data_IF_301297757246
#
_entry.id   IF_301297757246
#
_cell.length_a   1.000
_cell.length_b   1.000
_cell.length_c   1.000
_cell.angle_alpha   90.00
_cell.angle_beta   90.00
_cell.angle_gamma   90.00
#
_symmetry.space_group_name_H-M   'P 1'
#
loop_
_entity.id
_entity.type
_entity.pdbx_description
1 polymer ?
#
# COMPACT_ATOMS: atom_id res chain seq x y z
N UNK A 1 1.75 34.23 1.45
CA UNK A 1 1.90 32.81 0.79
C UNK A 1 3.47 32.85 -0.23
N UNK A 2 4.46 32.02 0.08
CA UNK A 2 5.42 32.23 -0.67
C UNK A 2 5.75 31.00 -1.86
N UNK A 3 5.57 31.05 -2.71
CA UNK A 3 5.91 30.55 -3.93
C UNK A 3 6.56 28.63 -3.62
N UNK A 4 5.44 27.38 -3.84
CA UNK A 4 6.18 26.42 -3.75
C UNK A 4 6.67 25.64 -4.86
N UNK A 5 6.69 26.52 -6.32
CA UNK A 5 7.71 26.29 -7.21
C UNK A 5 8.88 26.70 -7.25
N UNK A 6 9.18 27.81 -5.79
CA UNK A 6 10.74 28.16 -5.54
C UNK A 6 11.63 26.54 -4.51
N UNK A 7 10.83 25.75 -4.26
CA UNK A 7 11.25 24.31 -3.47
C UNK A 7 11.25 23.08 -4.15
N UNK A 8 11.01 23.24 -5.87
CA UNK A 8 10.81 21.94 -6.35
C UNK A 8 12.42 21.62 -7.26
N UNK A 9 12.54 20.41 -6.04
CA UNK A 9 13.68 19.47 -6.29
C UNK A 9 13.73 18.86 -6.98
N UNK A 10 14.59 18.28 -7.75
CA UNK A 10 14.92 17.18 -8.98
C UNK A 10 14.15 15.68 -8.69
N UNK A 11 13.77 15.49 -9.64
CA UNK A 11 12.53 14.19 -9.23
C UNK A 11 13.53 13.27 -8.30
N UNK A 12 12.76 12.82 -7.33
CA UNK A 12 13.72 12.16 -6.43
C UNK A 12 12.32 10.34 -6.80
N UNK A 13 13.59 9.41 -6.96
CA UNK A 13 12.61 8.28 -7.18
C UNK A 13 12.92 7.49 -5.61
N UNK A 14 11.13 7.56 -5.27
CA UNK A 14 11.12 6.45 -4.13
C UNK A 14 10.70 4.95 -4.28
N UNK A 15 10.97 4.31 -4.05
CA UNK A 15 11.24 2.53 -3.33
C UNK A 15 10.86 1.77 -2.01
N UNK A 16 9.69 0.85 -2.41
CA UNK A 16 8.92 0.25 -1.72
C UNK A 16 9.66 -0.61 -1.22
N UNK A 17 10.12 -1.15 0.16
CA UNK A 17 11.08 -2.37 0.48
C UNK A 17 9.78 -3.52 0.88
N UNK A 18 9.58 -4.40 -0.20
CA UNK A 18 8.82 -5.79 0.04
C UNK A 18 9.15 -6.96 0.98
N UNK A 19 10.32 -6.66 1.40
CA UNK A 19 10.87 -7.59 2.43
C UNK A 19 10.63 -7.68 3.50
N UNK A 20 9.87 -8.34 4.26
CA UNK A 20 8.98 -8.72 5.61
C UNK A 20 9.59 -7.83 6.51
N UNK A 21 10.93 -8.52 7.10
CA UNK A 21 11.94 -8.28 7.84
C UNK A 21 12.71 -6.94 7.82
N UNK A 22 12.57 -6.45 6.47
CA UNK A 22 13.12 -4.94 6.73
C UNK A 22 12.15 -3.93 7.63
N UNK A 23 13.05 -3.08 8.19
CA UNK A 23 11.91 -2.26 9.38
C UNK A 23 11.53 -0.71 8.30
N UNK A 24 12.82 -0.68 7.17
CA UNK A 24 12.28 0.08 6.02
C UNK A 24 10.86 0.27 5.66
N UNK A 25 10.16 0.93 5.20
CA UNK A 25 9.06 1.29 4.33
C UNK A 25 9.17 1.81 3.09
N UNK A 26 9.81 2.56 3.31
CA UNK A 26 10.45 3.40 1.70
C UNK A 26 11.77 3.68 1.84
N UNK A 27 12.38 3.96 0.68
CA UNK A 27 14.02 4.15 0.91
C UNK A 27 13.83 5.42 -0.90
N UNK A 28 15.18 6.65 -0.72
CA UNK A 28 15.18 7.02 -1.89
C UNK A 28 16.89 6.72 -2.45
N UNK A 29 16.60 7.06 -4.02
CA UNK A 29 17.90 7.37 -4.71
C UNK A 29 18.81 8.58 -4.06
N UNK A 30 18.11 9.44 -3.56
CA UNK A 30 18.96 10.44 -2.66
C UNK A 30 19.21 10.03 -1.34
N UNK A 31 19.15 9.20 -0.90
CA UNK A 31 19.40 8.57 0.22
C UNK A 31 18.36 8.94 1.49
N UNK A 32 17.29 9.22 1.15
CA UNK A 32 15.85 8.90 2.89
C UNK A 32 15.35 7.75 2.87
N UNK A 33 15.50 7.83 4.16
CA UNK A 33 14.73 6.36 4.59
C UNK A 33 13.41 6.51 5.50
N UNK A 34 12.74 5.73 5.55
CA UNK A 34 11.23 6.20 5.98
C UNK A 34 10.64 4.57 6.62
N UNK A 35 10.45 4.48 8.15
CA UNK A 35 10.16 3.61 9.04
C UNK A 35 8.89 3.65 9.27
N UNK A 36 7.84 2.85 10.14
CA UNK A 36 6.53 2.35 10.30
C UNK A 36 6.30 4.01 10.97
N UNK A 37 6.88 4.45 12.05
CA UNK A 37 6.64 5.59 12.41
C UNK A 37 6.26 7.18 11.64
N UNK A 38 7.09 7.26 10.74
CA UNK A 38 7.44 7.98 9.81
C UNK A 38 5.80 7.95 8.57
N UNK A 39 4.78 7.12 8.57
CA UNK A 39 3.91 6.77 7.92
C UNK A 39 2.89 7.07 8.29
N UNK A 40 1.98 7.67 7.87
CA UNK A 40 0.37 8.24 8.21
C UNK A 40 0.12 6.23 8.82
N UNK A 41 -0.83 6.62 9.97
CA UNK A 41 -1.44 5.68 10.83
C UNK A 41 -1.96 4.68 9.95
N UNK A 42 -2.85 5.18 8.48
CA UNK A 42 -3.50 3.88 8.02
C UNK A 42 -3.25 3.04 7.51
N UNK A 43 -1.63 2.90 7.44
CA UNK A 43 -0.48 1.84 7.00
C UNK A 43 0.22 1.33 8.06
N UNK A 44 -0.46 1.10 9.57
CA UNK A 44 0.34 0.92 10.46
C UNK A 44 0.85 -0.73 10.94
N UNK A 45 -0.02 -1.28 9.83
CA UNK A 45 0.38 -2.82 9.64
C UNK A 45 0.86 -2.98 8.72
N UNK A 46 1.12 -2.04 7.34
CA UNK A 46 2.19 -2.41 6.22
C UNK A 46 3.09 -3.46 6.97
N UNK A 47 3.46 -4.68 6.10
CA UNK A 47 4.88 -5.53 6.75
C UNK A 47 4.57 -6.18 7.99
N UNK A 48 3.29 -6.25 8.79
CA UNK A 48 2.91 -7.38 9.49
C UNK A 48 2.22 -8.16 9.12
N UNK A 49 2.41 -9.73 9.49
CA UNK A 49 1.73 -10.80 9.06
C UNK A 49 0.93 -10.93 9.71
N UNK A 50 -0.70 -10.26 10.07
CA UNK A 50 -1.45 -10.31 10.62
C UNK A 50 -2.61 -10.49 9.82
N UNK A 51 -3.68 -11.10 10.51
CA UNK A 51 -5.33 -11.24 10.25
C UNK A 51 -5.73 -9.26 10.12
N UNK A 52 -5.41 -9.06 10.62
CA UNK A 52 -5.69 -7.19 10.76
C UNK A 52 -5.11 -6.56 9.56
N UNK A 53 -4.34 -7.03 8.90
CA UNK A 53 -3.54 -6.55 7.14
C UNK A 53 -4.70 -6.23 6.06
N UNK A 54 -4.36 -5.27 6.14
CA UNK A 54 -4.81 -4.71 4.76
C UNK A 54 -4.63 -5.15 3.56
N UNK A 55 -4.96 -6.39 3.23
CA UNK A 55 -4.90 -6.73 1.53
C UNK A 55 -5.34 -6.10 0.08
N UNK A 56 -6.47 -5.08 0.56
CA UNK A 56 -6.80 -4.07 -0.09
C UNK A 56 -7.08 -2.98 0.48
N UNK A 57 -6.15 -1.76 0.11
CA UNK A 57 -6.31 -0.48 0.98
C UNK A 57 -7.33 0.51 0.35
N UNK A 58 -7.78 0.26 -1.11
CA UNK A 58 -8.77 1.33 -1.76
C UNK A 58 -10.27 0.92 -1.21
N UNK A 59 -10.35 -0.36 -0.79
CA UNK A 59 -12.05 -0.77 -0.26
C UNK A 59 -12.03 -1.22 1.27
N UNK A 60 -10.46 -0.86 1.92
CA UNK A 60 -10.39 -1.37 3.50
C UNK A 60 -10.57 -2.44 3.34
N UNK A 61 -10.56 -3.89 2.49
CA UNK A 61 -10.34 -5.12 2.54
C UNK A 61 -9.19 -5.54 3.64
N UNK A 62 -9.62 -6.01 4.96
CA UNK A 62 -8.21 -7.03 5.29
C UNK A 62 -8.22 -8.45 5.34
N UNK A 63 -7.41 -9.36 5.58
CA UNK A 63 -7.34 -10.79 5.45
C UNK A 63 -8.39 -10.86 6.21
N UNK A 64 -8.82 -10.90 7.37
CA UNK A 64 -9.94 -11.58 8.40
C UNK A 64 -10.79 -11.14 7.30
N UNK A 65 -10.87 -10.23 6.48
CA UNK A 65 -12.45 -9.83 5.48
C UNK A 65 -12.60 -11.50 4.64
N UNK A 66 -11.60 -10.86 4.23
CA UNK A 66 -11.36 -12.05 3.11
C UNK A 66 -11.66 -13.34 3.64
N UNK A 67 -10.81 -14.09 4.53
CA UNK A 67 -10.97 -15.47 5.61
C UNK A 67 -12.68 -15.78 5.63
N UNK A 68 -13.16 -14.38 6.25
CA UNK A 68 -14.61 -14.54 6.57
C UNK A 68 -15.87 -14.81 5.57
N UNK A 69 -15.02 -13.77 4.34
CA UNK A 69 -16.05 -13.92 3.39
C UNK A 69 -15.07 -13.93 1.94
N UNK A 70 -14.89 -15.11 1.42
CA UNK A 70 -13.79 -14.95 0.24
C UNK A 70 -14.34 -14.10 -0.81
N UNK A 71 -15.54 -14.32 -0.67
CA UNK A 71 -16.39 -12.77 -2.06
C UNK A 71 -16.01 -11.47 -2.24
N UNK A 72 -14.91 -11.00 -0.53
CA UNK A 72 -14.92 -9.99 -1.45
C UNK A 72 -13.83 -9.90 -2.06
N UNK A 73 -13.19 -11.14 -2.64
CA UNK A 73 -12.20 -10.32 -3.71
C UNK A 73 -12.68 -10.81 -4.86
N UNK A 74 -14.02 -10.83 -5.72
CA UNK A 74 -14.43 -10.61 -6.45
C UNK A 74 -15.15 -9.34 -6.39
N UNK A 75 -15.59 -8.93 -5.10
CA UNK A 75 -16.14 -7.69 -5.47
C UNK A 75 -15.42 -6.69 -5.60
N UNK A 76 -13.66 -6.63 -4.71
CA UNK A 76 -12.72 -5.69 -5.46
C UNK A 76 -11.90 -6.33 -6.82
N UNK A 77 -12.32 -7.00 -7.36
CA UNK A 77 -11.75 -7.25 -9.04
C UNK A 77 -12.85 -6.61 -9.86
N UNK A 78 -14.21 -6.50 -9.17
CA UNK A 78 -15.05 -5.70 -10.03
C UNK A 78 -14.93 -4.44 -10.18
N UNK A 79 -14.64 -4.07 -8.52
CA UNK A 79 -14.67 -2.41 -8.64
C UNK A 79 -13.31 -2.10 -9.00
N UNK A 80 -12.13 -2.62 -8.96
CA UNK A 80 -10.96 -2.43 -9.69
C UNK A 80 -11.14 -2.49 -11.57
N UNK A 81 -11.99 -3.26 -11.74
CA UNK A 81 -12.01 -3.15 -13.35
C UNK A 81 -13.11 -2.17 -14.04
N UNK A 82 -13.95 -1.71 -12.88
CA UNK A 82 -15.13 -0.36 -13.07
C UNK A 82 -13.94 1.30 -12.94
N UNK A 83 -12.72 0.94 -12.31
CA UNK A 83 -11.67 2.05 -11.81
C UNK A 83 -12.03 2.51 -10.94
N UNK A 84 -12.30 2.14 -10.08
CA UNK A 84 -12.80 2.56 -8.47
C UNK A 84 -11.88 2.80 -7.58
N UNK A 85 -10.46 2.59 -7.94
CA UNK A 85 -9.21 2.51 -7.55
C UNK A 85 -8.30 2.79 -7.84
N UNK A 86 -7.21 3.22 -6.98
CA UNK A 86 -6.38 4.07 -7.43
C UNK A 86 -5.07 3.66 -6.94
N UNK A 87 -4.70 2.16 -7.21
CA UNK A 87 -3.30 1.78 -6.37
C UNK A 87 -2.55 1.95 -6.68
N UNK A 88 -1.56 2.80 -7.60
CA UNK A 88 -0.66 3.67 -7.69
C UNK A 88 -0.32 4.61 -6.58
N UNK A 89 -1.60 5.23 -5.79
CA UNK A 89 -1.64 6.21 -4.57
C UNK A 89 -1.79 5.41 -3.15
N UNK A 90 -2.94 4.50 -3.43
CA UNK A 90 -3.38 3.90 -1.82
C UNK A 90 -2.87 2.93 -1.83
N UNK A 91 -2.25 1.96 -2.04
CA UNK A 91 -1.37 1.06 -1.65
C UNK A 91 0.03 1.89 -1.55
N UNK A 92 0.10 0.94 -0.10
CA UNK A 92 2.03 1.30 -0.26
C UNK A 92 3.09 1.14 -0.69
N UNK A 93 2.82 -0.54 -1.61
CA UNK A 93 3.67 -0.72 -2.59
C UNK A 93 3.45 0.06 -3.62
N UNK A 94 2.86 0.43 -4.55
CA UNK A 94 2.06 1.31 -5.52
C UNK A 94 1.64 0.37 -6.42
N UNK A 95 1.17 -0.86 -6.20
CA UNK A 95 0.87 -1.89 -7.24
C UNK A 95 -0.45 -2.05 -6.55
N UNK A 96 -1.16 -3.04 -7.65
CA UNK A 96 -2.57 -3.51 -7.20
C UNK A 96 -2.54 -4.65 -6.32
N UNK A 97 -3.48 -4.32 -5.31
CA UNK A 97 -3.61 -4.96 -4.04
C UNK A 97 -4.10 -6.73 -4.63
N UNK A 98 -4.97 -6.69 -5.73
CA UNK A 98 -5.37 -8.04 -6.35
C UNK A 98 -4.41 -9.03 -6.47
N UNK A 99 -2.96 -8.41 -6.37
CA UNK A 99 -1.72 -9.78 -6.13
C UNK A 99 -1.76 -10.31 -5.20
N UNK A 100 -1.97 -9.65 -4.33
CA UNK A 100 -1.72 -9.76 -2.65
C UNK A 100 -2.53 -10.60 -1.71
N UNK A 101 -3.87 -11.26 -2.37
CA UNK A 101 -5.14 -12.14 -2.00
C UNK A 101 -4.61 -13.22 -1.53
N UNK A 102 -4.77 -14.27 -1.08
CA UNK A 102 -3.97 -15.54 -0.95
C UNK A 102 -4.68 -16.57 -2.24
N UNK A 103 -3.77 -17.06 -2.90
CA UNK A 103 -4.21 -17.75 -4.08
C UNK A 103 -4.95 -18.57 -3.59
N UNK A 104 -6.16 -19.30 -3.64
CA UNK A 104 -7.07 -20.56 -4.04
C UNK A 104 -5.85 -21.82 -3.79
N UNK A 105 -6.55 -23.02 -2.93
CA UNK A 105 -5.87 -23.93 -3.37
C UNK A 105 -6.43 -24.99 -4.37
#
# INVERSE_FOLDING_TARGET
>A
MLAPWKNFSAEVTYYFCDDPDCEVIYFSDSGSIFKKPDIRSLFKNTKADTNDDLICYCFGVSKTDYLDNPGTREFVVEQTKLKHCACEVQNPSGKCCLKDFPKGS
#
